data_IF_924782482452
#
_entry.id   IF_924782482452
#
_cell.length_a   1.000
_cell.length_b   1.000
_cell.length_c   1.000
_cell.angle_alpha   90.00
_cell.angle_beta   90.00
_cell.angle_gamma   90.00
#
_symmetry.space_group_name_H-M   'P 1'
#
loop_
_entity.id
_entity.type
_entity.pdbx_description
1 polymer ?
#
# COMPACT_ATOMS: atom_id res chain seq x y z
N UNK A 1 -5.39 -0.77 9.52
CA UNK A 1 -4.54 0.38 9.51
C UNK A 1 -3.33 0.37 8.04
N UNK A 2 -3.37 1.55 7.53
CA UNK A 2 -2.55 1.17 6.35
C UNK A 2 -1.15 2.59 6.60
N UNK A 3 -0.09 2.39 6.08
CA UNK A 3 1.02 3.27 6.17
C UNK A 3 0.78 3.67 4.84
N UNK A 4 0.98 5.16 4.72
CA UNK A 4 0.53 6.31 4.40
C UNK A 4 1.76 6.97 3.76
N UNK A 5 2.94 6.98 4.43
CA UNK A 5 3.93 7.89 4.29
C UNK A 5 4.83 7.31 5.12
N UNK A 6 6.00 7.25 4.44
CA UNK A 6 7.64 6.90 5.47
C UNK A 6 8.34 8.55 5.65
N UNK A 7 8.28 8.76 6.70
CA UNK A 7 8.90 10.03 7.29
C UNK A 7 10.15 9.81 7.24
N UNK A 8 11.07 11.20 7.08
CA UNK A 8 12.69 11.68 7.79
C UNK A 8 12.99 10.94 9.15
N UNK A 9 14.15 10.03 9.74
CA UNK A 9 13.75 9.23 10.74
C UNK A 9 15.28 10.17 11.64
N UNK A 10 15.84 10.88 10.83
CA UNK A 10 17.60 11.43 11.65
C UNK A 10 17.28 13.20 11.70
N UNK A 11 16.90 13.69 11.41
CA UNK A 11 17.20 15.12 10.39
C UNK A 11 16.53 16.13 12.36
N UNK A 12 16.16 15.87 13.41
CA UNK A 12 15.27 16.27 13.96
C UNK A 12 15.93 16.94 15.35
N UNK A 13 17.72 17.60 15.00
CA UNK A 13 18.57 18.04 15.76
C UNK A 13 18.32 19.74 15.51
N UNK A 14 17.87 20.64 16.35
CA UNK A 14 17.60 21.59 15.26
C UNK A 14 18.61 23.03 15.76
N UNK A 15 19.69 22.31 17.27
CA UNK A 15 20.62 23.28 17.53
C UNK A 15 21.70 22.14 18.00
N UNK A 16 23.23 22.49 17.47
CA UNK A 16 24.35 21.63 17.60
C UNK A 16 24.28 20.58 19.37
N UNK A 17 23.85 21.51 19.95
CA UNK A 17 23.64 20.80 21.55
C UNK A 17 22.08 20.44 22.18
N UNK A 18 21.49 20.12 21.06
CA UNK A 18 19.85 19.46 21.32
C UNK A 18 20.27 18.25 20.94
N UNK A 19 19.74 17.52 22.23
CA UNK A 19 19.41 15.97 22.33
C UNK A 19 18.69 15.45 21.03
N UNK A 20 18.91 14.67 20.19
CA UNK A 20 18.07 14.49 18.52
C UNK A 20 17.74 13.07 18.89
N UNK A 21 16.90 12.32 17.98
CA UNK A 21 16.33 10.98 17.85
C UNK A 21 16.52 10.14 16.48
N UNK A 22 17.59 9.56 16.21
CA UNK A 22 17.45 8.53 15.05
C UNK A 22 16.65 7.35 15.51
N UNK A 23 15.88 6.99 14.11
CA UNK A 23 14.83 5.57 14.28
C UNK A 23 15.33 5.01 12.90
N UNK A 24 14.85 3.82 13.03
CA UNK A 24 15.30 2.87 11.88
C UNK A 24 14.53 3.02 10.68
N UNK A 25 12.96 3.30 11.33
CA UNK A 25 11.50 3.40 10.34
C UNK A 25 10.84 4.74 11.22
N UNK A 26 10.27 5.30 10.46
CA UNK A 26 8.88 6.61 10.96
C UNK A 26 8.43 6.54 9.54
N UNK A 27 7.04 6.38 10.44
CA UNK A 27 5.70 6.10 9.38
C UNK A 27 4.63 7.32 9.77
N UNK A 28 3.65 7.64 9.01
CA UNK A 28 2.42 8.00 9.26
C UNK A 28 1.57 6.98 8.65
N UNK A 29 0.61 6.88 9.11
CA UNK A 29 -0.38 5.89 9.33
C UNK A 29 -1.79 6.95 8.95
N UNK A 30 -2.74 5.66 8.03
CA UNK A 30 -3.88 6.60 7.60
C UNK A 30 -4.90 6.88 8.49
N UNK A 31 -4.78 6.99 9.98
CA UNK A 31 -5.44 7.57 10.90
C UNK A 31 -4.78 9.20 11.24
N UNK A 32 -3.38 9.59 10.33
CA UNK A 32 -2.88 10.60 11.03
C UNK A 32 -1.67 10.37 12.53
N UNK A 33 -1.81 8.54 12.45
CA UNK A 33 -0.70 8.75 13.71
C UNK A 33 0.44 8.47 13.08
N UNK A 34 1.44 8.41 14.21
CA UNK A 34 2.93 8.14 13.97
C UNK A 34 3.22 6.68 14.42
N UNK A 35 3.92 6.07 13.60
CA UNK A 35 4.72 4.77 14.24
C UNK A 35 6.26 4.97 14.15
N UNK A 36 6.87 4.53 14.41
CA UNK A 36 8.36 4.61 15.58
C UNK A 36 8.70 2.94 15.02
N UNK A 37 9.49 2.51 14.53
CA UNK A 37 9.98 1.11 14.82
C UNK A 37 12.09 1.52 14.76
N UNK A 38 12.33 0.93 16.44
CA UNK A 38 13.59 0.60 16.35
C UNK A 38 14.31 -0.74 16.35
N UNK A 39 15.33 -1.24 16.53
CA UNK A 39 15.92 -2.41 15.94
C UNK A 39 17.38 -2.31 16.90
N UNK A 40 17.42 -3.00 17.88
CA UNK A 40 18.10 -2.83 18.93
C UNK A 40 19.30 -4.26 19.49
N UNK A 41 20.47 -4.42 18.56
CA UNK A 41 21.24 -4.97 18.96
C UNK A 41 22.28 -5.20 20.41
N UNK A 42 23.05 -3.87 21.24
CA UNK A 42 23.06 -3.29 22.27
C UNK A 42 22.84 -2.69 22.61
N UNK A 43 22.54 -3.30 24.59
CA UNK A 43 22.16 -3.33 25.46
C UNK A 43 22.75 -1.24 26.20
N UNK A 44 21.76 -0.67 25.88
CA UNK A 44 21.47 0.30 26.94
C UNK A 44 20.83 0.81 28.45
N UNK A 45 21.77 1.25 29.41
CA UNK A 45 21.30 1.07 30.70
C UNK A 45 20.00 2.33 30.32
N UNK A 46 20.02 3.26 29.57
CA UNK A 46 18.85 4.41 29.38
C UNK A 46 17.79 4.33 28.77
N UNK A 47 17.98 2.80 28.29
CA UNK A 47 17.04 2.30 26.75
C UNK A 47 15.53 3.33 27.02
N UNK A 48 14.68 2.87 28.17
CA UNK A 48 13.09 3.43 28.42
C UNK A 48 13.32 5.07 28.40
N UNK A 49 13.90 5.53 29.18
CA UNK A 49 14.35 7.12 29.09
C UNK A 49 14.54 7.52 27.48
N UNK A 50 15.44 7.14 26.66
CA UNK A 50 15.90 6.85 25.16
C UNK A 50 14.52 6.92 24.45
N UNK A 51 13.86 6.04 24.67
CA UNK A 51 12.34 5.34 24.15
C UNK A 51 11.52 6.73 24.12
N UNK A 52 11.43 6.98 25.48
CA UNK A 52 10.68 8.07 26.09
C UNK A 52 11.05 9.31 25.37
N UNK A 53 12.15 9.89 25.27
CA UNK A 53 12.19 10.86 24.97
C UNK A 53 12.11 10.84 23.35
N UNK A 54 12.49 9.75 22.74
CA UNK A 54 12.15 9.66 21.25
C UNK A 54 10.43 10.11 20.72
N UNK A 55 9.88 9.50 21.88
CA UNK A 55 8.05 9.45 21.64
C UNK A 55 7.64 11.43 21.68
N UNK A 56 8.65 11.68 22.65
CA UNK A 56 8.25 13.46 23.29
C UNK A 56 8.87 13.95 21.78
N UNK A 57 9.73 13.64 21.63
CA UNK A 57 10.34 14.82 20.45
C UNK A 57 9.07 14.10 19.08
N UNK A 58 9.02 13.34 18.94
CA UNK A 58 8.59 12.97 17.77
C UNK A 58 6.52 13.67 17.72
N UNK A 59 6.18 14.01 19.06
CA UNK A 59 5.42 14.70 18.93
C UNK A 59 5.47 15.95 18.97
N UNK A 60 6.75 16.39 19.14
CA UNK A 60 6.83 18.10 19.12
C UNK A 60 7.34 17.96 17.44
N UNK A 61 7.39 17.46 16.94
CA UNK A 61 7.97 17.69 15.43
C UNK A 61 6.94 17.61 15.08
N UNK A 62 5.45 17.12 15.05
CA UNK A 62 4.05 16.69 14.28
C UNK A 62 2.99 17.78 15.08
N UNK A 63 3.54 18.94 15.37
CA UNK A 63 2.59 20.11 16.13
C UNK A 63 3.41 21.15 15.94
N UNK A 64 2.54 22.65 15.28
CA UNK A 64 3.18 23.49 14.64
C UNK A 64 2.59 24.76 15.54
N UNK A 65 3.08 25.76 16.20
CA UNK A 65 2.38 26.64 16.97
C UNK A 65 1.15 27.28 16.21
N UNK A 66 0.41 27.25 16.56
CA UNK A 66 -0.81 27.58 16.27
C UNK A 66 -1.88 26.81 16.00
N UNK A 67 -1.86 25.54 16.07
CA UNK A 67 -2.26 24.33 16.14
C UNK A 67 -3.46 24.10 17.63
N UNK A 68 -4.03 24.00 17.33
CA UNK A 68 -5.06 22.84 18.70
C UNK A 68 -4.50 21.66 19.22
N UNK A 69 -4.16 21.40 20.40
CA UNK A 69 -3.82 20.22 21.19
C UNK A 69 -4.67 19.27 20.71
N UNK A 70 -5.88 19.16 20.28
CA UNK A 70 -6.75 17.91 19.27
C UNK A 70 -5.71 17.64 18.55
N UNK A 71 -4.50 18.31 17.47
CA UNK A 71 -4.10 18.01 16.76
C UNK A 71 -2.63 16.93 17.24
N UNK A 72 -2.19 17.11 18.85
CA UNK A 72 -1.11 16.35 18.86
C UNK A 72 -1.89 14.50 18.47
N UNK A 73 -0.54 14.22 17.50
CA UNK A 73 -0.42 13.06 16.83
C UNK A 73 -0.33 11.55 17.93
N UNK A 74 -0.84 10.65 17.73
CA UNK A 74 -0.69 9.72 18.64
C UNK A 74 0.31 8.89 17.93
N UNK A 75 1.22 8.40 18.71
CA UNK A 75 2.68 7.82 18.56
C UNK A 75 2.61 6.57 18.81
N UNK A 76 2.88 5.53 18.38
CA UNK A 76 2.85 4.13 18.39
C UNK A 76 5.17 3.89 18.36
N UNK A 77 5.59 3.48 19.90
CA UNK A 77 7.13 2.97 19.81
C UNK A 77 6.94 1.61 19.68
N UNK A 78 8.04 0.95 18.61
CA UNK A 78 7.80 -0.64 18.39
C UNK A 78 9.52 -0.76 18.70
N UNK A 79 9.70 -1.53 19.71
CA UNK A 79 11.14 -1.65 19.86
C UNK A 79 11.44 -3.07 20.09
N UNK A 80 12.19 -3.59 18.88
CA UNK A 80 12.97 -5.33 18.45
C UNK A 80 14.49 -5.02 19.07
N UNK A 81 14.03 -5.63 20.69
CA UNK A 81 15.69 -6.69 21.05
C UNK A 81 16.10 -7.22 20.88
N UNK A 82 17.37 -7.41 20.32
CA UNK A 82 18.28 -8.69 20.75
C UNK A 82 19.15 -8.67 22.28
N UNK A 83 18.81 -7.68 22.65
CA UNK A 83 19.60 -7.85 24.21
C UNK A 83 18.21 -8.09 25.64
N UNK A 84 18.55 -8.48 26.62
CA UNK A 84 17.65 -8.63 27.84
C UNK A 84 17.49 -7.08 28.56
N UNK A 85 16.48 -6.87 28.47
CA UNK A 85 15.77 -5.45 28.84
C UNK A 85 15.76 -5.32 30.57
N UNK A 86 15.17 -6.85 31.05
CA UNK A 86 14.73 -6.94 32.53
C UNK A 86 14.04 -8.24 32.62
N UNK A 87 13.88 -7.99 33.68
CA UNK A 87 12.97 -9.13 34.35
C UNK A 87 11.65 -9.83 33.95
N UNK A 88 11.56 -11.28 32.85
CA UNK A 88 10.18 -10.96 32.50
C UNK A 88 9.73 -12.32 31.94
N UNK A 89 9.09 -13.29 32.01
CA UNK A 89 8.95 -13.89 30.77
C UNK A 89 7.99 -13.78 29.32
N UNK A 90 7.87 -13.03 28.71
CA UNK A 90 7.11 -12.74 27.32
C UNK A 90 7.86 -12.09 26.32
N UNK A 91 8.31 -12.39 25.34
CA UNK A 91 8.80 -12.16 24.03
C UNK A 91 8.03 -10.24 23.68
N UNK A 92 6.84 -10.30 23.88
CA UNK A 92 5.85 -8.98 23.46
C UNK A 92 5.55 -8.37 24.91
N UNK A 93 5.90 -6.98 25.19
CA UNK A 93 5.26 -6.23 26.07
C UNK A 93 4.69 -5.29 25.55
N UNK A 94 3.25 -5.18 26.12
CA UNK A 94 2.73 -3.76 25.66
C UNK A 94 2.72 -2.99 26.20
N UNK A 95 2.66 -2.04 26.56
CA UNK A 95 2.96 -0.29 27.35
C UNK A 95 2.01 0.25 27.24
N UNK A 96 0.63 0.56 28.12
CA UNK A 96 -0.63 1.53 27.52
C UNK A 96 -0.44 2.22 28.51
N UNK A 97 -0.98 3.65 28.16
CA UNK A 97 -1.42 4.27 29.75
C UNK A 97 -2.74 4.70 29.91
N UNK A 98 -3.03 4.13 31.19
CA UNK A 98 -4.49 3.98 31.74
C UNK A 98 -4.53 4.91 33.12
N UNK A 99 -5.41 5.53 33.37
CA UNK A 99 -5.61 6.07 34.15
C UNK A 99 -6.59 5.44 35.37
N UNK A 100 -6.61 5.00 36.11
CA UNK A 100 -7.13 3.91 37.42
C UNK A 100 -7.52 5.12 39.05
N UNK A 101 -8.92 4.98 39.06
CA UNK A 101 -9.22 5.64 39.91
C UNK A 101 -8.50 4.99 41.67
N UNK A 102 -7.61 5.62 42.36
CA UNK A 102 -7.52 4.96 43.20
C UNK A 102 -8.21 4.28 44.27
N UNK A 103 -9.44 4.68 44.91
CA UNK A 103 -10.05 4.20 45.60
C UNK A 103 -11.24 3.63 45.07
N UNK A 104 -11.68 3.80 43.76
CA UNK A 104 -12.73 3.07 43.12
C UNK A 104 -12.15 1.89 42.29
N UNK A 105 -11.15 1.93 41.62
CA UNK A 105 -10.44 1.19 40.35
C UNK A 105 -11.41 1.56 39.14
N UNK A 106 -12.09 2.62 39.00
CA UNK A 106 -12.60 2.89 37.47
C UNK A 106 -11.75 3.81 36.63
N UNK A 107 -11.45 3.19 35.43
CA UNK A 107 -10.97 3.32 34.37
C UNK A 107 -11.52 5.22 33.82
N UNK A 108 -10.48 6.24 34.25
CA UNK A 108 -10.80 7.71 34.05
C UNK A 108 -11.51 7.55 31.75
N UNK A 109 -12.51 7.73 32.18
CA UNK A 109 -12.86 8.25 30.55
C UNK A 109 -12.61 9.96 30.23
N UNK A 110 -12.55 10.50 29.45
CA UNK A 110 -12.17 11.62 29.36
C UNK A 110 -13.06 12.06 27.90
N UNK A 111 -13.75 13.43 27.85
CA UNK A 111 -14.13 14.24 26.94
C UNK A 111 -13.52 14.90 26.04
N UNK A 112 -13.57 14.63 24.91
CA UNK A 112 -13.08 15.74 23.63
C UNK A 112 -13.86 16.35 22.69
N UNK A 113 -13.66 16.98 21.78
CA UNK A 113 -14.37 17.49 20.53
C UNK A 113 -13.39 17.08 19.28
N UNK A 114 -14.66 16.27 18.87
CA UNK A 114 -13.69 16.02 17.20
C UNK A 114 -14.72 16.34 16.14
N UNK A 115 -15.01 17.18 15.19
CA UNK A 115 -15.42 17.50 14.26
C UNK A 115 -16.85 17.68 14.71
N UNK A 116 -16.58 19.04 15.64
CA UNK A 116 -17.66 19.15 16.03
C UNK A 116 -18.87 18.63 16.95
N UNK A 117 -18.57 17.18 17.32
CA UNK A 117 -19.27 16.62 18.21
C UNK A 117 -18.39 16.50 19.35
N UNK A 118 -18.97 16.25 20.63
CA UNK A 118 -18.27 16.09 21.41
C UNK A 118 -18.56 14.16 21.61
N UNK A 119 -17.30 13.28 22.07
CA UNK A 119 -16.66 11.99 22.46
C UNK A 119 -16.19 11.80 23.25
N UNK A 120 -16.48 10.90 23.94
CA UNK A 120 -15.70 10.23 25.04
C UNK A 120 -14.55 9.31 24.65
N UNK A 121 -13.33 9.45 25.17
CA UNK A 121 -12.08 8.57 24.78
C UNK A 121 -11.68 7.83 26.19
N UNK A 122 -10.94 6.91 25.96
CA UNK A 122 -9.79 6.76 26.78
C UNK A 122 -8.64 7.30 26.61
N UNK A 123 -7.90 7.27 27.94
CA UNK A 123 -6.49 8.02 27.84
C UNK A 123 -5.63 7.02 26.72
N UNK A 124 -5.56 5.80 26.83
CA UNK A 124 -4.83 5.16 25.92
C UNK A 124 -4.89 4.79 23.75
N UNK A 125 -6.44 6.00 23.91
CA UNK A 125 -6.62 6.15 22.33
C UNK A 125 -5.79 7.65 22.24
N UNK A 126 -5.19 8.07 23.27
CA UNK A 126 -4.69 9.35 23.04
C UNK A 126 -3.48 9.43 23.33
N UNK A 127 -2.72 8.85 24.57
CA UNK A 127 -1.40 8.89 24.70
C UNK A 127 -0.69 8.19 24.08
N UNK A 128 0.54 7.91 23.88
CA UNK A 128 1.48 6.91 23.02
C UNK A 128 1.19 5.32 23.79
N UNK A 129 1.75 4.58 22.57
CA UNK A 129 1.71 3.37 23.11
C UNK A 129 2.96 2.75 22.49
N UNK A 130 3.50 1.50 23.54
CA UNK A 130 5.00 1.10 23.35
C UNK A 130 5.33 -0.65 23.35
N UNK A 131 5.42 -1.12 22.11
CA UNK A 131 5.80 -2.69 22.14
C UNK A 131 7.47 -2.99 22.18
N UNK A 132 7.32 -3.56 23.25
CA UNK A 132 8.68 -4.29 23.59
C UNK A 132 8.85 -5.88 23.11
N UNK A 133 9.10 -5.52 21.97
CA UNK A 133 10.00 -7.41 21.10
C UNK A 133 10.85 -7.60 21.93
N UNK A 134 11.33 -8.57 22.23
CA UNK A 134 12.10 -9.04 22.86
C UNK A 134 12.30 -10.45 21.41
N UNK A 135 13.56 -10.24 20.98
CA UNK A 135 13.30 -11.29 19.54
C UNK A 135 13.93 -12.98 20.41
N UNK A 136 14.80 -13.13 21.28
CA UNK A 136 15.50 -14.15 21.76
C UNK A 136 15.15 -14.30 22.16
N UNK A 137 13.89 -14.36 22.83
CA UNK A 137 12.75 -14.82 24.27
C UNK A 137 11.58 -15.10 23.25
N UNK A 138 11.62 -15.63 22.02
CA UNK A 138 10.98 -16.10 20.81
C UNK A 138 11.30 -17.54 20.75
N UNK A 139 10.56 -17.94 21.47
CA UNK A 139 11.01 -19.99 21.64
C UNK A 139 9.55 -20.36 21.28
N UNK A 140 8.13 -19.97 20.33
CA UNK A 140 7.39 -20.29 20.16
C UNK A 140 7.47 -20.97 18.91
N UNK A 141 6.52 -21.86 18.30
CA UNK A 141 6.41 -22.15 16.37
C UNK A 141 5.42 -20.59 16.26
N UNK A 142 5.88 -20.42 15.18
CA UNK A 142 5.34 -19.08 14.68
C UNK A 142 3.84 -19.29 13.84
N UNK A 143 2.84 -19.01 14.53
CA UNK A 143 0.97 -18.98 14.03
C UNK A 143 1.24 -17.83 13.48
N UNK A 144 1.29 -16.71 14.62
CA UNK A 144 0.68 -15.26 13.69
C UNK A 144 1.61 -14.68 12.83
N UNK A 145 1.15 -13.42 11.71
CA UNK A 145 1.98 -12.78 10.93
C UNK A 145 3.40 -11.97 11.56
N UNK A 146 2.59 -11.75 13.25
CA UNK A 146 3.58 -10.94 13.62
C UNK A 146 4.62 -11.94 13.96
N UNK A 147 4.50 -13.30 14.87
CA UNK A 147 5.35 -14.22 15.21
C UNK A 147 6.25 -14.66 13.84
N UNK A 148 5.49 -14.54 12.81
CA UNK A 148 6.58 -15.25 11.23
C UNK A 148 7.41 -13.79 11.26
N UNK A 149 7.21 -12.88 11.11
CA UNK A 149 8.41 -11.72 11.49
C UNK A 149 9.54 -11.63 12.03
N UNK A 150 8.87 -12.22 13.68
CA UNK A 150 9.47 -12.10 14.89
C UNK A 150 10.71 -14.03 14.58
N UNK A 151 10.61 -14.39 14.59
CA UNK A 151 10.76 -15.89 13.94
C UNK A 151 11.80 -15.68 12.71
N UNK A 152 11.84 -14.91 11.66
CA UNK A 152 12.34 -14.55 10.73
C UNK A 152 13.60 -13.46 11.04
N UNK A 153 13.24 -12.54 12.26
CA UNK A 153 14.21 -12.02 12.77
C UNK A 153 15.08 -12.52 14.17
N UNK A 154 14.90 -13.34 14.35
CA UNK A 154 15.76 -14.68 14.98
C UNK A 154 16.53 -15.32 14.01
N UNK A 155 15.82 -16.11 13.29
CA UNK A 155 16.84 -16.65 12.48
C UNK A 155 17.21 -16.60 11.49
N UNK A 156 16.86 -15.57 10.46
CA UNK A 156 17.23 -14.92 9.49
C UNK A 156 16.13 -15.71 8.41
N UNK A 157 15.72 -16.52 8.49
CA UNK A 157 14.81 -17.51 7.39
C UNK A 157 13.62 -17.22 7.26
N UNK A 158 13.17 -17.05 6.34
CA UNK A 158 11.34 -16.95 5.91
C UNK A 158 11.01 -18.36 5.01
N UNK A 159 9.94 -18.75 5.63
CA UNK A 159 9.54 -19.86 5.11
C UNK A 159 8.77 -19.74 4.03
N UNK A 160 8.53 -20.57 2.76
CA UNK A 160 8.46 -19.79 1.60
C UNK A 160 6.80 -20.27 1.52
N UNK A 161 6.00 -20.68 2.24
CA UNK A 161 4.70 -21.05 2.73
C UNK A 161 3.96 -19.55 3.64
N UNK A 162 5.06 -18.65 4.19
CA UNK A 162 4.99 -17.83 4.41
C UNK A 162 3.41 -16.86 4.20
N UNK A 163 2.40 -16.61 5.32
CA UNK A 163 0.99 -16.17 5.29
C UNK A 163 1.51 -14.52 5.89
N UNK A 164 2.41 -14.05 6.32
CA UNK A 164 2.92 -12.66 7.17
C UNK A 164 3.22 -11.78 5.67
N UNK A 165 2.16 -10.69 5.95
CA UNK A 165 1.96 -9.41 4.43
C UNK A 165 3.29 -8.90 4.57
N UNK A 166 4.10 -8.80 3.55
CA UNK A 166 5.88 -8.18 3.14
C UNK A 166 6.47 -9.75 2.97
N UNK A 167 6.74 -10.51 3.72
CA UNK A 167 7.70 -11.51 4.20
C UNK A 167 7.91 -12.10 3.40
N UNK A 168 6.76 -12.62 2.25
CA UNK A 168 7.29 -13.16 0.38
C UNK A 168 8.29 -12.71 -0.29
N UNK A 169 7.61 -11.05 -0.29
CA UNK A 169 8.66 -9.87 -1.14
C UNK A 169 9.86 -9.57 -0.41
N UNK A 170 9.93 -9.79 1.20
CA UNK A 170 11.45 -9.47 1.34
C UNK A 170 12.40 -11.02 1.18
N UNK A 171 11.46 -12.06 1.63
CA UNK A 171 12.46 -13.44 0.97
C UNK A 171 13.16 -13.55 -0.28
N UNK A 172 12.09 -12.59 -1.23
CA UNK A 172 12.80 -12.50 -3.18
C UNK A 172 13.59 -12.01 -3.06
N UNK A 173 13.58 -10.38 -2.42
CA UNK A 173 14.83 -9.41 -1.65
C UNK A 173 15.98 -9.90 -1.34
N UNK A 174 15.74 -10.97 -0.44
CA UNK A 174 16.92 -11.12 0.64
C UNK A 174 17.75 -12.64 -0.62
N UNK A 175 16.72 -13.29 -1.73
CA UNK A 175 17.55 -14.47 -2.49
C UNK A 175 18.51 -13.45 -3.48
N UNK A 176 17.82 -12.38 -4.25
CA UNK A 176 19.32 -12.02 -4.43
C UNK A 176 20.09 -10.95 -4.27
N UNK A 177 20.00 -10.70 -2.92
CA UNK A 177 20.77 -10.20 -2.00
C UNK A 177 21.94 -11.24 -1.48
N UNK A 178 21.39 -12.16 -1.41
CA UNK A 178 22.14 -13.57 -0.97
C UNK A 178 23.11 -14.45 -2.48
N UNK A 179 23.04 -13.84 -3.32
CA UNK A 179 23.32 -14.24 -5.06
C UNK A 179 24.76 -13.33 -5.30
N UNK A 180 25.92 -14.29 -5.41
CA UNK A 180 27.13 -14.10 -5.92
C UNK A 180 26.25 -13.29 -6.78
N UNK A 181 28.45 -12.15 -7.53
CA UNK A 181 27.80 -11.43 -8.52
C UNK A 181 27.60 -12.25 -9.64
N UNK A 182 27.48 -13.31 -10.01
CA UNK A 182 28.21 -13.96 -11.60
C UNK A 182 26.19 -14.26 -11.50
N UNK A 183 25.42 -14.87 -10.60
CA UNK A 183 24.28 -15.01 -10.34
C UNK A 183 23.14 -13.36 -9.97
N UNK A 184 23.67 -12.77 -9.52
CA UNK A 184 22.94 -11.72 -9.91
C UNK A 184 22.91 -10.99 -11.27
N UNK A 185 23.95 -10.87 -11.94
CA UNK A 185 24.21 -10.37 -13.86
C UNK A 185 23.33 -11.55 -13.84
N UNK A 186 23.25 -12.53 -14.07
CA UNK A 186 22.15 -14.07 -14.48
C UNK A 186 20.95 -12.96 -14.49
N UNK A 187 20.90 -13.20 -13.69
CA UNK A 187 19.30 -12.13 -12.79
C UNK A 187 19.17 -11.30 -13.69
N UNK A 188 19.80 -10.27 -13.36
CA UNK A 188 19.28 -8.90 -14.39
C UNK A 188 18.80 -9.15 -15.23
N UNK A 189 20.00 -10.11 -16.05
CA UNK A 189 20.21 -10.01 -17.88
C UNK A 189 18.52 -11.07 -17.83
N UNK A 190 18.43 -11.74 -17.09
CA UNK A 190 16.82 -12.64 -16.96
C UNK A 190 15.61 -11.72 -16.86
N UNK A 191 15.59 -10.71 -15.99
CA UNK A 191 14.37 -9.90 -15.51
C UNK A 191 14.55 -8.80 -16.54
N UNK A 192 15.64 -8.49 -17.51
CA UNK A 192 15.54 -7.58 -19.00
C UNK A 192 14.88 -8.30 -19.61
N UNK A 193 15.39 -9.49 -20.12
CA UNK A 193 14.81 -10.25 -21.71
C UNK A 193 13.59 -10.67 -21.15
N UNK A 194 12.50 -10.54 -19.76
CA UNK A 194 11.20 -11.23 -19.77
C UNK A 194 10.60 -9.27 -19.91
N UNK A 195 11.18 -8.74 -19.24
CA UNK A 195 10.29 -7.16 -19.51
C UNK A 195 10.11 -6.55 -21.40
N UNK A 196 11.59 -6.59 -21.77
CA UNK A 196 11.52 -6.74 -23.40
C UNK A 196 10.53 -7.51 -23.94
N UNK A 197 10.00 -8.54 -23.51
CA UNK A 197 9.25 -9.82 -24.10
C UNK A 197 8.10 -9.02 -23.32
N UNK A 198 7.99 -8.76 -22.53
CA UNK A 198 6.32 -8.17 -22.20
C UNK A 198 5.87 -6.86 -23.22
N UNK A 199 6.99 -5.81 -22.75
CA UNK A 199 7.37 -4.85 -23.52
C UNK A 199 6.67 -5.16 -25.28
N UNK A 200 7.14 -6.55 -25.60
CA UNK A 200 6.81 -6.93 -27.03
C UNK A 200 5.61 -7.51 -27.12
N UNK A 201 4.84 -8.01 -26.42
CA UNK A 201 3.58 -8.81 -26.38
C UNK A 201 2.19 -7.64 -25.88
N UNK A 202 3.06 -6.97 -25.21
CA UNK A 202 1.98 -5.68 -24.85
C UNK A 202 1.95 -4.57 -26.07
N UNK A 203 2.79 -4.15 -27.32
CA UNK A 203 2.55 -3.22 -28.10
C UNK A 203 2.20 -4.72 -28.87
N UNK A 204 2.50 -5.87 -29.51
CA UNK A 204 1.28 -6.21 -30.38
C UNK A 204 0.40 -6.56 -30.16
N UNK A 205 -0.16 -6.52 -28.84
CA UNK A 205 -1.71 -6.60 -28.61
C UNK A 205 -2.44 -5.24 -28.58
N UNK A 206 -1.71 -4.48 -28.34
CA UNK A 206 -1.94 -2.90 -28.49
C UNK A 206 -2.23 -2.57 -30.10
N UNK A 207 -1.41 -2.95 -31.13
CA UNK A 207 -1.23 -2.83 -32.38
C UNK A 207 -2.81 -3.77 -32.84
N UNK A 208 -2.49 -5.05 -32.34
CA UNK A 208 -3.92 -5.98 -32.87
C UNK A 208 -5.19 -5.53 -32.69
N UNK A 209 -5.65 -4.36 -31.42
CA UNK A 209 -6.52 -4.45 -31.07
C UNK A 209 -6.91 -3.09 -32.04
N UNK A 210 -6.14 -2.05 -32.45
CA UNK A 210 -6.01 -0.92 -33.05
C UNK A 210 -6.62 -1.15 -34.50
N UNK A 211 -5.88 -2.28 -35.18
CA UNK A 211 -5.82 -3.31 -36.31
C UNK A 211 -7.48 -3.00 -36.48
N UNK A 212 -7.87 -4.35 -35.65
CA UNK A 212 -9.20 -5.21 -35.73
C UNK A 212 -10.28 -3.87 -35.17
N UNK A 213 -10.15 -2.94 -34.30
CA UNK A 213 -10.91 -1.59 -34.53
C UNK A 213 -10.92 -1.24 -35.93
N UNK A 214 -9.91 -0.94 -36.92
CA UNK A 214 -9.93 0.04 -37.82
C UNK A 214 -10.59 -0.76 -39.51
N UNK A 215 -10.33 -2.30 -39.05
CA UNK A 215 -11.11 -3.50 -39.85
C UNK A 215 -12.47 -3.43 -39.63
N UNK A 216 -12.98 -3.60 -38.19
CA UNK A 216 -14.37 -3.17 -38.00
C UNK A 216 -14.84 -2.12 -38.69
N UNK A 217 -14.42 -1.09 -38.04
CA UNK A 217 -15.29 0.21 -38.65
C UNK A 217 -15.15 0.63 -40.33
N UNK A 218 -14.16 -0.18 -40.43
CA UNK A 218 -14.16 -0.18 -42.25
C UNK A 218 -15.38 -1.41 -42.91
N UNK A 219 -15.64 -2.33 -42.29
CA UNK A 219 -17.22 -3.44 -42.53
C UNK A 219 -17.90 -2.71 -41.92
N UNK A 220 -18.05 -2.26 -41.16
CA UNK A 220 -19.12 -1.73 -40.61
C UNK A 220 -19.92 -0.64 -41.49
N UNK A 221 -18.77 0.27 -42.12
CA UNK A 221 -19.10 1.33 -42.76
C UNK A 221 -19.43 0.60 -44.38
N UNK A 222 -18.80 0.00 -44.34
CA UNK A 222 -19.44 -1.06 -45.82
C UNK A 222 -20.54 -1.30 -45.32
N UNK A 223 -21.14 -2.26 -44.78
CA UNK A 223 -22.27 -2.80 -44.86
C UNK A 223 -23.76 -1.83 -44.06
N UNK A 224 -23.48 -0.83 -43.47
CA UNK A 224 -24.29 0.33 -43.64
C UNK A 224 -24.35 1.03 -44.79
N UNK A 225 -23.43 1.24 -45.45
CA UNK A 225 -23.75 1.86 -46.86
C UNK A 225 -24.38 1.29 -47.49
N UNK A 226 -24.44 -0.31 -47.62
CA UNK A 226 -24.85 -1.33 -48.58
C UNK A 226 -26.56 -1.40 -48.25
N UNK A 227 -27.04 -1.36 -46.22
CA UNK A 227 -28.31 -1.71 -45.88
C UNK A 227 -28.97 -0.10 -46.09
N UNK A 228 -27.96 0.90 -46.15
CA UNK A 228 -28.47 2.05 -46.96
C UNK A 228 -29.22 2.37 -48.05
N UNK A 229 -28.33 1.82 -49.05
CA UNK A 229 -28.60 1.55 -50.62
C UNK A 229 -29.98 0.83 -50.31
N UNK A 230 -30.32 -0.17 -49.82
CA UNK A 230 -31.26 -0.95 -50.31
C UNK A 230 -32.63 -0.20 -49.58
N UNK A 231 -32.27 -0.11 -48.31
CA UNK A 231 -33.42 0.66 -47.62
C UNK A 231 -33.95 2.12 -48.71
N UNK A 232 -33.14 2.95 -49.54
CA UNK A 232 -33.56 3.88 -49.91
C UNK A 232 -34.34 3.33 -51.43
N UNK A 233 -33.67 2.50 -51.56
CA UNK A 233 -34.35 1.62 -52.92
C UNK A 233 -35.50 0.76 -52.40
N UNK A 234 -35.68 0.24 -51.38
CA UNK A 234 -37.05 0.16 -50.52
C UNK A 234 -38.25 1.12 -50.76
N UNK A 235 -38.02 2.53 -49.87
CA UNK A 235 -38.36 3.53 -49.68
C UNK A 235 -38.90 4.20 -51.35
N UNK A 236 -37.70 4.42 -52.37
CA UNK A 236 -37.99 5.09 -53.87
C UNK A 236 -38.99 4.14 -54.64
N UNK A 237 -38.96 2.56 -54.13
CA UNK A 237 -40.24 1.75 -54.55
C UNK A 237 -41.40 2.16 -54.39
N UNK A 238 -41.91 2.31 -52.88
CA UNK A 238 -42.87 2.37 -52.30
C UNK A 238 -43.40 3.78 -52.81
N UNK A 239 -42.75 4.46 -53.58
CA UNK A 239 -43.23 5.71 -53.83
C UNK A 239 -43.41 5.47 -55.33
N UNK A 240 -43.24 4.69 -56.14
CA UNK A 240 -43.16 4.30 -57.20
C UNK A 240 -42.48 4.86 -58.34
N UNK A 241 -41.52 5.03 -58.19
CA UNK A 241 -40.19 5.15 -58.63
C UNK A 241 -39.47 4.21 -59.82
N UNK A 242 -39.40 4.40 -60.89
CA UNK A 242 -39.06 2.93 -61.35
C UNK A 242 -37.64 2.38 -61.48
N UNK A 243 -37.68 1.19 -61.44
CA UNK A 243 -36.64 0.17 -61.42
C UNK A 243 -35.42 1.03 -62.24
N UNK A 244 -35.44 1.73 -62.97
CA UNK A 244 -34.19 1.96 -64.03
C UNK A 244 -33.42 3.46 -63.37
N UNK A 245 -34.66 4.28 -62.78
CA UNK A 245 -34.48 5.23 -61.96
C UNK A 245 -33.88 4.96 -60.45
N UNK A 246 -33.99 4.24 -59.81
CA UNK A 246 -33.73 3.35 -59.02
C UNK A 246 -32.32 2.50 -58.74
N UNK A 247 -32.29 2.12 -59.75
CA UNK A 247 -30.55 1.72 -60.24
C UNK A 247 -29.85 2.23 -60.43
N UNK A 248 -30.15 3.78 -61.10
CA UNK A 248 -29.18 5.09 -61.52
C UNK A 248 -29.05 6.11 -60.03
N UNK A 249 -29.61 5.84 -59.47
CA UNK A 249 -29.79 6.49 -57.82
C UNK A 249 -28.76 5.65 -56.98
N UNK A 250 -29.22 4.65 -57.08
CA UNK A 250 -28.13 3.35 -55.72
C UNK A 250 -27.44 2.57 -56.15
N UNK A 251 -27.28 3.02 -57.57
CA UNK A 251 -26.13 1.51 -58.19
C UNK A 251 -27.11 -0.05 -57.55
N UNK A 252 -27.69 -0.65 -57.15
CA UNK A 252 -28.14 -1.34 -57.27
C UNK A 252 -28.81 -1.80 -58.26
N UNK A 253 -28.18 -3.68 -58.76
CA UNK A 253 -28.35 -3.92 -59.96
C UNK A 253 -29.72 -4.35 -60.25
N UNK A 254 -30.98 -3.92 -61.17
CA UNK A 254 -32.08 -3.95 -61.36
C UNK A 254 -32.74 -5.03 -61.36
N UNK A 255 -32.29 -6.12 -61.45
CA UNK A 255 -33.18 -7.76 -60.36
C UNK A 255 -33.16 -7.81 -59.32
N UNK A 256 -31.86 -7.03 -58.11
CA UNK A 256 -32.06 -7.07 -57.05
C UNK A 256 -33.39 -6.29 -56.45
N UNK A 257 -33.49 -5.07 -57.53
CA UNK A 257 -34.14 -3.72 -56.75
C UNK A 257 -35.83 -4.28 -56.93
N UNK A 258 -35.91 -5.09 -58.36
CA UNK A 258 -36.92 -5.94 -58.30
C UNK A 258 -37.71 -6.86 -57.60
N UNK A 259 -36.80 -7.09 -56.86
CA UNK A 259 -36.91 -8.78 -55.90
C UNK A 259 -37.24 -8.08 -54.23
N UNK A 260 -36.64 -6.75 -54.17
CA UNK A 260 -37.06 -5.95 -52.91
C UNK A 260 -38.39 -5.70 -52.62
#
# INVERSE_FOLDING_TARGET
IRIVEILESEGNQQRENDKFNRVDIKARNSKDEIIIVEVQNTREIYYLERILFGVAKAITEHIELGELYSQVKKVYSISILYFDIGKGNDYLYHGQNSFVGVHTGDFLEVTTKEKDAIVRKLPAEIFPEYFLIRVNEFNKVAVTPLEEWIEYLKTGIIRPDTKAPGLEEARRKLIYYNMDRAEQVAYDEHINAVMIQNDVLSTAAEEGREEGRQEGLAEGRKEGRQEEKIENARTMKSLNISSEVIHQVTGLPIKDIEEL
#
